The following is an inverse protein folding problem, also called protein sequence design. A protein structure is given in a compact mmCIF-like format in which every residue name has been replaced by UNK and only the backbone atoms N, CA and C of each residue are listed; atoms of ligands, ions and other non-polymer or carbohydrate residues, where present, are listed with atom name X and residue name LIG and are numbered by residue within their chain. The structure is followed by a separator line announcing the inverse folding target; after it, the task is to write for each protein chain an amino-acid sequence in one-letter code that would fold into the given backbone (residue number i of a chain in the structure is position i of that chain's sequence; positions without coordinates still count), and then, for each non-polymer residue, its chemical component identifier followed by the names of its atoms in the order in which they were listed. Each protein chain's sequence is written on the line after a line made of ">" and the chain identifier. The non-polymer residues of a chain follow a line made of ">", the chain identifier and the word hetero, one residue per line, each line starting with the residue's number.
data_IF_870227814694
#
_entry.id   IF_870227814694
#
_cell.length_a   1.000
_cell.length_b   1.000
_cell.length_c   1.000
_cell.angle_alpha   90.00
_cell.angle_beta   90.00
_cell.angle_gamma   90.00
#
_symmetry.space_group_name_H-M   'P 1'
#
loop_
_entity.id
_entity.type
_entity.pdbx_description
1 polymer ?
#
# COMPACT_ATOMS: atom_id res chain seq x y z
N UNK A 1 12.40 34.35 9.08
CA UNK A 1 11.62 33.54 8.51
C UNK A 1 12.17 32.07 7.80
N UNK A 2 11.52 31.09 8.94
CA UNK A 2 11.74 29.65 9.16
C UNK A 2 11.24 29.26 7.68
N UNK A 3 12.16 28.59 6.80
CA UNK A 3 12.22 28.30 5.48
C UNK A 3 11.15 26.62 6.59
N UNK A 4 10.19 26.11 6.20
CA UNK A 4 9.35 24.93 6.53
C UNK A 4 10.18 24.23 5.96
N UNK A 5 10.77 23.48 5.93
CA UNK A 5 11.14 21.98 5.24
C UNK A 5 10.07 21.65 4.69
N UNK A 6 10.31 21.38 3.10
CA UNK A 6 9.41 21.06 2.31
C UNK A 6 9.71 19.30 2.36
N UNK A 7 8.36 18.57 2.75
CA UNK A 7 8.35 16.96 3.04
C UNK A 7 8.48 16.59 1.60
N UNK A 8 10.09 15.89 1.72
CA UNK A 8 10.09 14.95 0.83
C UNK A 8 9.25 13.79 0.72
N UNK A 9 9.10 13.68 -0.89
CA UNK A 9 7.82 12.43 -0.87
C UNK A 9 9.13 11.14 -1.99
N UNK A 10 8.39 10.19 -1.42
CA UNK A 10 9.33 8.95 -2.08
C UNK A 10 7.84 8.48 -3.57
N UNK A 11 8.28 8.37 -4.64
CA UNK A 11 7.15 7.48 -5.44
C UNK A 11 7.60 6.23 -5.68
N UNK A 12 6.80 5.18 -5.36
CA UNK A 12 6.55 3.63 -5.24
C UNK A 12 5.41 3.54 -6.61
N UNK A 13 6.59 3.09 -7.95
CA UNK A 13 5.49 2.33 -8.90
C UNK A 13 5.19 1.12 -8.97
N UNK A 14 3.68 1.00 -9.11
CA UNK A 14 2.93 -0.07 -8.81
C UNK A 14 1.80 -0.65 -10.02
N UNK A 15 1.73 -1.67 -10.15
CA UNK A 15 0.64 -2.18 -11.59
C UNK A 15 -0.65 -0.97 -11.77
N UNK A 16 -0.93 -0.87 -13.02
CA UNK A 16 -1.67 -0.19 -13.14
C UNK A 16 -3.41 -0.27 -13.09
N UNK A 17 -3.56 -1.96 -13.07
CA UNK A 17 -4.68 -2.51 -12.57
C UNK A 17 -5.10 -2.56 -11.06
N UNK A 18 -3.68 -2.32 -10.62
CA UNK A 18 -3.94 -2.58 -8.73
C UNK A 18 -3.95 -0.82 -8.41
N UNK A 19 -3.54 0.12 -9.38
CA UNK A 19 -4.04 1.32 -9.26
C UNK A 19 -5.42 1.78 -9.85
N UNK A 20 -6.28 0.98 -10.76
CA UNK A 20 -7.46 1.34 -10.93
C UNK A 20 -8.33 0.78 -10.02
N UNK A 21 -8.14 -0.84 -9.49
CA UNK A 21 -8.97 -1.09 -8.19
C UNK A 21 -8.67 -0.44 -7.32
N UNK A 22 -7.77 0.35 -6.64
CA UNK A 22 -6.96 1.00 -5.31
C UNK A 22 -8.20 2.55 -5.37
N UNK A 23 -8.31 2.96 -6.37
CA UNK A 23 -9.08 3.89 -7.24
C UNK A 23 -10.34 3.79 -6.72
N UNK A 24 -10.89 2.66 -7.42
CA UNK A 24 -12.50 2.43 -6.97
C UNK A 24 -12.62 2.00 -5.81
N UNK A 25 -12.16 0.72 -5.47
CA UNK A 25 -12.15 0.52 -3.33
C UNK A 25 -12.48 2.24 -3.06
N UNK A 26 -11.35 2.60 -2.91
CA UNK A 26 -11.76 4.48 -2.06
C UNK A 26 -12.85 4.92 -2.54
N UNK A 27 -13.16 5.31 -3.82
CA UNK A 27 -14.17 5.57 -4.07
C UNK A 27 -15.45 4.75 -3.60
N UNK A 28 -15.73 3.58 -3.56
CA UNK A 28 -17.15 2.49 -2.58
C UNK A 28 -16.95 3.04 -1.48
N UNK A 29 -15.50 2.79 -0.42
CA UNK A 29 -15.75 2.77 0.46
C UNK A 29 -16.17 4.18 1.24
N UNK A 30 -15.74 5.57 0.37
CA UNK A 30 -16.59 7.08 0.91
C UNK A 30 -18.10 7.01 0.54
N UNK A 31 -18.50 6.16 -0.24
CA UNK A 31 -20.12 6.69 -0.86
C UNK A 31 -20.71 5.51 -0.04
N UNK A 32 -20.24 3.97 0.20
CA UNK A 32 -21.06 3.05 0.75
C UNK A 32 -21.79 3.22 2.10
N UNK A 33 -23.02 2.70 1.86
CA UNK A 33 -23.70 3.26 3.47
C UNK A 33 -23.31 2.56 4.39
N UNK A 34 -22.82 1.58 4.20
CA UNK A 34 -21.67 1.01 5.35
C UNK A 34 -20.09 0.15 5.03
N UNK A 35 -19.07 1.16 5.12
CA UNK A 35 -18.03 1.03 4.27
C UNK A 35 -17.22 -0.47 5.20
N UNK A 36 -17.97 -0.49 5.94
CA UNK A 36 -17.67 -2.11 6.93
C UNK A 36 -17.50 -3.65 6.42
N UNK A 37 -18.55 -3.35 5.23
CA UNK A 37 -18.78 -4.40 4.33
C UNK A 37 -17.47 -4.74 3.56
N UNK A 38 -16.80 -3.98 3.20
CA UNK A 38 -15.53 -3.56 2.27
C UNK A 38 -14.18 -4.10 3.35
N UNK A 39 -14.04 -4.51 3.99
CA UNK A 39 -13.03 -4.47 5.08
C UNK A 39 -12.28 -5.30 4.46
N UNK A 40 -12.57 -6.45 3.94
CA UNK A 40 -11.49 -7.97 3.52
C UNK A 40 -11.13 -7.45 2.19
N UNK A 41 -11.50 -6.47 1.19
CA UNK A 41 -11.21 -5.80 -0.34
C UNK A 41 -10.42 -4.75 0.10
N UNK A 42 -10.24 -4.29 1.31
CA UNK A 42 -9.59 -3.20 1.76
C UNK A 42 -8.07 -3.99 2.42
N UNK A 43 -8.42 -5.17 2.89
CA UNK A 43 -7.16 -5.55 3.74
C UNK A 43 -6.45 -6.30 2.48
N UNK A 44 -7.02 -6.99 1.42
CA UNK A 44 -6.39 -7.18 0.33
C UNK A 44 -5.34 -6.44 -0.25
N UNK A 45 -6.11 -5.49 -0.92
CA UNK A 45 -5.61 -3.86 -1.65
C UNK A 45 -4.40 -3.18 -0.57
N UNK A 46 -4.65 -3.32 0.69
CA UNK A 46 -3.09 -2.82 1.76
C UNK A 46 -1.90 -3.69 1.45
N UNK A 47 -2.41 -5.18 1.58
CA UNK A 47 -1.44 -6.12 1.39
C UNK A 47 -0.97 -5.87 -0.07
N UNK A 48 -1.62 -5.59 -1.23
CA UNK A 48 -0.87 -5.60 -2.60
C UNK A 48 -0.24 -4.58 -3.04
N UNK A 49 -0.52 -3.18 -2.50
CA UNK A 49 -0.03 -2.16 -1.98
C UNK A 49 1.69 -2.11 -1.56
N UNK A 50 1.42 -3.22 -0.42
CA UNK A 50 2.72 -3.18 0.82
C UNK A 50 3.81 -3.75 -0.14
N UNK A 51 3.46 -5.36 -0.73
CA UNK A 51 4.03 -6.03 -1.75
C UNK A 51 4.86 -5.08 -2.47
N UNK A 52 4.03 -4.62 -3.48
CA UNK A 52 4.26 -3.31 -4.42
C UNK A 52 5.43 -2.54 -3.68
N UNK A 53 5.38 -2.21 -2.81
CA UNK A 53 6.41 -1.14 -2.06
C UNK A 53 7.66 -1.67 -2.05
N UNK A 54 7.62 -3.01 -1.39
CA UNK A 54 8.61 -3.89 -1.36
C UNK A 54 9.84 -4.10 -2.62
N UNK A 55 8.63 -4.68 -3.17
CA UNK A 55 8.66 -4.87 -4.77
C UNK A 55 9.83 -3.43 -5.33
N UNK A 56 9.34 -2.47 -5.18
CA UNK A 56 9.86 -1.34 -6.11
C UNK A 56 10.92 -0.43 -5.30
N UNK A 57 10.84 -0.96 -4.01
CA UNK A 57 12.10 0.11 -2.82
C UNK A 57 13.42 -0.99 -2.13
N UNK A 58 13.01 -2.34 -3.51
CA UNK A 58 14.15 -3.18 -2.43
C UNK A 58 14.24 -4.18 -3.35
N UNK A 59 13.54 -5.29 -4.18
CA UNK A 59 13.59 -6.21 -4.82
C UNK A 59 14.26 -5.63 -6.26
N UNK A 60 13.82 -4.62 -7.10
CA UNK A 60 13.68 -3.89 -8.33
C UNK A 60 15.31 -3.54 -7.98
N UNK A 61 15.83 -2.23 -7.07
CA UNK A 61 16.96 -1.95 -6.68
C UNK A 61 17.88 -2.87 -6.74
N UNK A 62 17.81 -4.32 -6.15
CA UNK A 62 19.04 -5.33 -6.18
C UNK A 62 19.15 -5.94 -7.59
N UNK A 63 18.05 -5.94 -8.66
CA UNK A 63 18.08 -6.57 -10.26
C UNK A 63 18.91 -5.46 -11.00
N UNK A 64 18.71 -4.35 -11.01
CA UNK A 64 19.25 -3.27 -11.34
C UNK A 64 21.03 -3.19 -10.66
N UNK A 65 21.19 -3.34 -9.73
CA UNK A 65 22.54 -3.75 -9.37
C UNK A 65 23.16 -4.54 -9.91
N UNK A 66 22.51 -5.54 -10.55
CA UNK A 66 22.69 -6.95 -10.96
C UNK A 66 24.18 -7.48 -9.80
N UNK A 67 23.11 -7.36 -8.60
CA UNK A 67 23.83 -8.58 -7.72
C UNK A 67 23.48 -9.99 -8.35
N UNK A 68 25.08 -10.84 -7.30
CA UNK A 68 24.92 -11.88 -7.62
C UNK A 68 23.58 -13.10 -7.33
N UNK A 69 23.47 -13.81 -7.91
CA UNK A 69 21.85 -14.83 -8.05
C UNK A 69 21.85 -15.52 -6.61
N UNK A 70 23.39 -15.84 -5.28
CA UNK A 70 22.55 -15.79 -3.71
C UNK A 70 21.86 -15.10 -3.26
N UNK A 71 22.59 -13.24 -3.34
CA UNK A 71 21.91 -12.09 -2.71
C UNK A 71 20.67 -12.35 -3.27
N UNK A 72 20.42 -11.91 -5.00
CA UNK A 72 18.90 -12.21 -5.10
C UNK A 72 18.01 -13.01 -4.83
N UNK A 73 18.74 -14.41 -4.19
CA UNK A 73 17.94 -15.32 -4.06
C UNK A 73 17.37 -14.99 -2.25
N UNK A 74 18.20 -14.79 -1.64
CA UNK A 74 18.25 -14.26 -0.52
C UNK A 74 17.40 -13.25 0.08
N UNK A 75 17.33 -12.53 -1.06
CA UNK A 75 16.12 -11.02 -0.71
C UNK A 75 14.99 -11.56 -1.30
N UNK A 76 14.94 -12.51 -2.00
CA UNK A 76 13.78 -13.00 -2.86
C UNK A 76 12.89 -13.63 -1.15
N UNK A 77 13.93 -14.64 -0.99
CA UNK A 77 12.60 -15.57 0.18
C UNK A 77 13.13 -14.67 1.70
N UNK A 78 13.67 -13.66 1.90
CA UNK A 78 13.37 -12.57 2.84
C UNK A 78 12.09 -12.01 2.72
N UNK A 79 11.93 -11.27 1.54
CA UNK A 79 10.54 -10.36 1.38
C UNK A 79 9.21 -11.55 1.19
N UNK A 80 9.36 -13.04 0.67
CA UNK A 80 8.53 -13.64 0.77
C UNK A 80 7.87 -13.95 1.98
N UNK A 81 9.19 -14.37 3.27
CA UNK A 81 9.07 -14.59 4.94
C UNK A 81 8.53 -13.24 5.27
N UNK A 82 8.87 -12.30 5.13
CA UNK A 82 7.90 -11.18 5.49
C UNK A 82 6.48 -11.17 5.42
N UNK A 83 6.11 -11.09 4.32
CA UNK A 83 4.73 -10.55 3.21
C UNK A 83 3.95 -11.58 4.42
N UNK A 84 4.59 -13.62 4.15
CA UNK A 84 3.61 -13.94 4.52
C UNK A 84 3.39 -13.99 6.05
N UNK A 85 4.17 -13.08 7.21
CA UNK A 85 3.36 -12.81 8.14
C UNK A 85 2.95 -11.73 8.31
N UNK A 86 3.30 -10.41 7.48
CA UNK A 86 2.19 -9.12 7.39
C UNK A 86 1.27 -9.54 6.68
N UNK A 87 1.11 -10.22 5.66
CA UNK A 87 -0.41 -10.16 5.29
C UNK A 87 -1.80 -10.68 5.96
N UNK A 88 -1.26 -11.47 6.70
CA UNK A 88 -2.47 -11.73 8.00
C UNK A 88 -2.95 -11.02 8.75
N UNK A 89 -1.80 -10.40 9.21
CA UNK A 89 -1.46 -9.31 10.63
C UNK A 89 -2.39 -7.70 10.07
N UNK A 90 -2.10 -7.45 8.26
CA UNK A 90 -2.59 -6.39 8.27
C UNK A 90 -4.10 -6.83 7.47
N UNK A 91 -4.43 -7.94 7.37
CA UNK A 91 -5.83 -8.26 7.06
C UNK A 91 -6.63 -8.24 8.21
N UNK A 92 -6.13 -8.88 9.73
CA UNK A 92 -6.64 -8.97 11.30
C UNK A 92 -7.17 -7.52 11.62
N UNK A 93 -6.07 -6.62 11.21
CA UNK A 93 -6.16 -5.07 11.83
C UNK A 93 -7.52 -4.71 10.81
N UNK A 94 -7.04 -4.62 9.84
CA UNK A 94 -8.21 -3.63 9.03
C UNK A 94 -9.75 -4.93 8.90
N UNK A 95 -9.46 -5.93 9.66
CA UNK A 95 -11.12 -6.36 9.99
C UNK A 95 -11.57 -6.48 11.10
N UNK A 96 -11.16 -5.61 11.38
CA UNK A 96 -11.77 -4.59 13.05
C UNK A 96 -11.49 -3.03 13.35
N UNK A 97 -11.45 -2.92 11.98
CA UNK A 97 -11.61 -1.15 11.73
C UNK A 97 -13.29 -0.83 11.62
N UNK A 98 -13.75 0.21 12.67
CA UNK A 98 -14.89 0.73 12.56
C UNK A 98 -15.03 1.35 11.32
N UNK A 99 -16.22 2.00 11.10
CA UNK A 99 -16.53 3.16 9.76
C UNK A 99 -15.34 3.88 9.91
N UNK A 100 -15.49 5.25 10.89
CA UNK A 100 -14.54 5.56 10.76
C UNK A 100 -13.04 5.74 10.74
N UNK A 101 -12.54 4.61 10.97
CA UNK A 101 -11.28 4.48 10.84
C UNK A 101 -10.85 3.70 9.41
N UNK A 102 -12.14 3.17 8.82
CA UNK A 102 -11.64 2.64 7.44
C UNK A 102 -11.53 4.05 6.72
N UNK A 103 -12.63 4.81 6.70
CA UNK A 103 -12.34 6.00 6.09
C UNK A 103 -11.17 7.06 6.48
N UNK A 104 -10.38 6.84 7.32
CA UNK A 104 -9.55 7.41 7.44
C UNK A 104 -8.26 6.71 6.88
N UNK A 105 -8.00 5.81 7.22
CA UNK A 105 -7.18 4.92 5.94
C UNK A 105 -6.96 5.11 4.79
N UNK A 106 -8.72 5.14 4.27
CA UNK A 106 -8.70 5.50 2.77
C UNK A 106 -8.23 6.71 2.18
N UNK A 107 -8.40 7.77 3.16
CA UNK A 107 -8.54 9.07 2.77
C UNK A 107 -6.72 9.05 2.90
N UNK A 108 -5.86 8.16 3.67
CA UNK A 108 -4.29 8.28 3.95
C UNK A 108 -3.98 7.40 2.74
N UNK A 109 -4.00 6.56 2.32
CA UNK A 109 -4.01 5.90 0.37
C UNK A 109 -4.08 7.28 -0.45
N UNK A 110 -4.98 7.64 -0.53
CA UNK A 110 -5.54 8.42 -1.13
C UNK A 110 -4.55 9.92 -1.24
N UNK A 111 -4.43 9.94 -0.43
CA UNK A 111 -2.97 11.33 -0.36
C UNK A 111 -1.34 10.73 -0.59
N UNK A 112 -0.94 9.11 -0.33
CA UNK A 112 0.15 8.91 -0.71
C UNK A 112 -0.43 8.86 -2.14
N UNK A 113 -1.21 8.67 -2.91
CA UNK A 113 -1.62 8.48 -4.41
C UNK A 113 -1.06 9.92 -4.79
N UNK A 114 -1.01 11.21 -4.53
CA UNK A 114 -1.03 12.55 -4.62
C UNK A 114 -2.51 12.77 -5.09
N UNK A 115 -3.74 12.13 -5.50
CA UNK A 115 -4.96 12.80 -5.76
C UNK A 115 -5.64 13.49 -4.19
N UNK A 116 -5.44 14.46 -4.52
CA UNK A 116 -6.63 15.70 -3.25
C UNK A 116 -7.94 15.31 -4.01
N UNK A 117 -8.82 14.85 -3.30
CA UNK A 117 -10.14 15.19 -3.17
C UNK A 117 -10.58 16.55 -3.40
N UNK A 118 -11.07 16.74 -4.23
CA UNK A 118 -11.20 18.48 -3.94
C UNK A 118 -12.47 18.77 -3.11
N UNK A 119 -12.63 19.26 -2.00
CA UNK A 119 -13.61 19.46 -0.60
C UNK A 119 -14.67 20.38 -1.20
#
# INVERSE_FOLDING_TARGET
>A
MSRAAQPHSLHISYPEDLHARTVQLLATLEHAEDPTAYRSELGDLVVELTNSGMDYCFLKPLLLAKVGFVVQQSANLGVAGATRIMAPMIRNIIARLDRRQLLVVADYIRRLMGTRCPR
#
